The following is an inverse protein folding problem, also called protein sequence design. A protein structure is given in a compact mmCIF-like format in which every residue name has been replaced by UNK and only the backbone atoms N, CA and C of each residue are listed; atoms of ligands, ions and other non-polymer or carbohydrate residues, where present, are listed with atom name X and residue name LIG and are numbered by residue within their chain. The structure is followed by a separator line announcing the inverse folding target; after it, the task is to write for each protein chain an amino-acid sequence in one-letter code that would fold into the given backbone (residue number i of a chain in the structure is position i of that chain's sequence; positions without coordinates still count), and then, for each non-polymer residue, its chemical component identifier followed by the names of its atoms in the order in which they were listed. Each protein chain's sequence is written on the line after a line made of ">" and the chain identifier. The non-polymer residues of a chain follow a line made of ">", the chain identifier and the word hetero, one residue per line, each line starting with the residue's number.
data_IF_052891354319
#
_entry.id   IF_052891354319
#
_cell.length_a   1.000
_cell.length_b   1.000
_cell.length_c   1.000
_cell.angle_alpha   90.00
_cell.angle_beta   90.00
_cell.angle_gamma   90.00
#
_symmetry.space_group_name_H-M   'P 1'
#
loop_
_entity.id
_entity.type
_entity.pdbx_description
1 polymer ?
#
# COMPACT_ATOMS: atom_id res chain seq x y z
N UNK A 1 4.61 21.12 -18.56
CA UNK A 1 4.72 20.50 -19.65
C UNK A 1 5.41 18.89 -19.15
N UNK A 2 4.97 18.14 -19.04
CA UNK A 2 5.73 16.56 -18.55
C UNK A 2 6.68 16.61 -19.65
N UNK A 3 7.78 16.33 -19.34
CA UNK A 3 9.18 16.04 -20.13
C UNK A 3 9.14 14.41 -20.61
N UNK A 4 8.32 13.83 -20.28
CA UNK A 4 8.21 12.43 -20.29
C UNK A 4 6.83 12.10 -19.76
N UNK A 5 6.37 10.88 -20.31
CA UNK A 5 5.13 10.06 -20.09
C UNK A 5 5.37 8.19 -19.95
N UNK A 6 3.92 8.09 -19.76
CA UNK A 6 4.07 6.36 -19.46
C UNK A 6 3.38 6.20 -20.18
N UNK A 7 3.81 5.31 -21.16
CA UNK A 7 3.10 4.93 -22.25
C UNK A 7 2.44 3.15 -21.80
N UNK A 8 1.26 2.73 -22.07
CA UNK A 8 0.36 1.37 -21.57
C UNK A 8 0.37 0.74 -23.00
N UNK A 9 0.93 -0.23 -23.77
CA UNK A 9 0.49 -1.23 -24.58
C UNK A 9 0.07 -2.47 -24.14
N UNK A 10 -1.01 -3.26 -24.31
CA UNK A 10 -0.99 -4.27 -24.03
C UNK A 10 -1.19 -4.09 -22.06
N UNK A 11 -0.43 -5.37 -21.80
CA UNK A 11 0.08 -5.15 -20.41
C UNK A 11 1.27 -4.66 -19.63
N UNK A 12 2.21 -3.92 -20.92
CA UNK A 12 3.44 -3.83 -20.71
C UNK A 12 3.30 -1.94 -20.51
N UNK A 13 3.92 -1.68 -19.57
CA UNK A 13 4.38 -0.51 -19.05
C UNK A 13 5.96 0.45 -20.06
N UNK A 14 5.92 1.85 -20.28
CA UNK A 14 6.59 2.29 -20.94
C UNK A 14 7.41 3.51 -20.43
N UNK A 15 8.08 3.69 -19.83
CA UNK A 15 8.78 5.19 -19.51
C UNK A 15 9.26 5.77 -21.14
N UNK A 16 8.22 6.71 -21.50
CA UNK A 16 8.94 7.73 -23.12
C UNK A 16 9.24 9.42 -22.43
N UNK A 17 10.21 9.41 -22.91
CA UNK A 17 10.76 11.04 -23.12
C UNK A 17 10.91 10.84 -25.14
N UNK A 18 11.59 12.56 -25.12
CA UNK A 18 11.82 13.27 -26.67
C UNK A 18 12.89 11.96 -27.02
N UNK A 19 13.77 11.68 -26.07
CA UNK A 19 15.13 10.74 -27.03
C UNK A 19 15.47 9.22 -26.88
N UNK A 20 13.77 8.93 -25.38
CA UNK A 20 14.40 7.42 -24.49
C UNK A 20 12.92 7.18 -24.56
N UNK A 21 12.84 5.74 -25.04
CA UNK A 21 11.86 4.85 -24.37
C UNK A 21 12.21 3.71 -24.00
N UNK A 22 11.91 3.16 -22.89
CA UNK A 22 11.89 2.22 -22.01
C UNK A 22 11.38 1.45 -21.39
N UNK A 23 10.92 -0.04 -21.29
CA UNK A 23 10.39 -0.83 -21.35
C UNK A 23 10.60 -0.68 -19.11
N UNK A 24 9.03 -1.04 -18.71
CA UNK A 24 9.14 -0.52 -17.22
C UNK A 24 9.27 -2.17 -16.55
N UNK A 25 10.47 -2.88 -16.79
CA UNK A 25 10.00 -3.74 -16.07
C UNK A 25 10.06 -4.33 -14.70
N UNK A 26 9.31 -4.10 -14.29
CA UNK A 26 8.90 -3.70 -12.93
C UNK A 26 7.91 -5.37 -12.01
N UNK A 27 8.69 -5.85 -10.82
CA UNK A 27 8.20 -7.01 -10.52
C UNK A 27 7.34 -6.77 -9.21
N UNK A 28 7.42 -4.99 -8.24
CA UNK A 28 6.72 -4.72 -7.34
C UNK A 28 5.97 -3.18 -7.35
N UNK A 29 5.88 -2.66 -8.60
CA UNK A 29 4.89 -1.12 -8.55
C UNK A 29 3.66 -1.90 -8.98
N UNK A 30 2.86 -1.47 -8.40
CA UNK A 30 1.57 -1.71 -8.81
C UNK A 30 0.18 -1.07 -8.86
N UNK A 31 0.68 0.48 -8.81
CA UNK A 31 -0.19 2.00 -8.62
C UNK A 31 0.27 2.64 -9.40
N UNK A 32 -0.65 3.49 -10.28
CA UNK A 32 -0.19 4.44 -10.94
C UNK A 32 0.46 5.48 -10.43
N UNK A 33 0.61 6.09 -8.97
CA UNK A 33 1.29 6.83 -8.62
C UNK A 33 2.84 6.15 -8.12
N UNK A 34 3.29 5.28 -8.20
CA UNK A 34 4.72 3.99 -7.93
C UNK A 34 5.36 4.50 -9.33
N UNK A 35 4.34 4.17 -10.74
CA UNK A 35 5.16 3.89 -11.71
C UNK A 35 5.03 5.43 -12.62
N UNK A 36 4.89 6.62 -11.69
CA UNK A 36 4.98 7.57 -11.85
C UNK A 36 6.35 8.28 -11.07
N UNK A 37 6.49 7.83 -10.01
CA UNK A 37 7.92 7.57 -9.35
C UNK A 37 9.04 7.08 -9.63
N UNK A 38 8.91 6.21 -10.32
CA UNK A 38 9.83 5.59 -11.27
C UNK A 38 10.30 5.74 -12.51
N UNK A 39 8.92 6.82 -12.96
CA UNK A 39 9.18 7.82 -13.99
C UNK A 39 9.84 8.70 -13.61
N UNK A 40 9.74 9.19 -13.09
CA UNK A 40 10.50 10.67 -12.59
C UNK A 40 12.31 10.57 -12.38
N UNK A 41 12.51 9.29 -11.38
CA UNK A 41 13.57 8.74 -11.28
C UNK A 41 14.34 8.06 -12.60
N UNK A 42 13.78 8.10 -13.38
CA UNK A 42 14.27 7.41 -14.90
C UNK A 42 14.81 8.24 -15.31
N UNK A 43 13.95 10.17 -15.30
CA UNK A 43 14.10 11.00 -15.95
C UNK A 43 15.17 11.64 -15.18
N UNK A 44 15.80 11.62 -13.70
CA UNK A 44 16.78 12.06 -12.97
C UNK A 44 18.18 11.05 -13.31
N UNK A 45 17.85 10.17 -13.94
CA UNK A 45 19.23 8.83 -13.58
C UNK A 45 19.82 9.01 -15.25
N UNK A 46 18.58 9.51 -16.07
CA UNK A 46 19.00 9.66 -17.30
C UNK A 46 19.77 11.49 -17.80
N UNK A 47 19.34 12.34 -16.99
CA UNK A 47 19.44 13.86 -16.65
C UNK A 47 21.10 13.97 -16.64
N UNK A 48 21.51 13.33 -15.52
CA UNK A 48 22.93 12.60 -14.52
C UNK A 48 24.07 11.78 -15.69
N UNK A 49 22.79 11.46 -16.82
CA UNK A 49 24.12 10.48 -17.73
C UNK A 49 24.18 8.71 -17.41
N UNK A 50 23.19 8.72 -17.08
CA UNK A 50 23.64 6.78 -16.07
C UNK A 50 23.28 6.55 -17.42
N UNK A 51 23.62 5.22 -17.33
CA UNK A 51 23.82 4.58 -18.83
C UNK A 51 22.25 3.69 -18.75
N UNK A 52 21.35 3.85 -19.93
CA UNK A 52 19.97 3.00 -20.04
C UNK A 52 20.29 1.55 -19.68
N UNK A 53 21.60 1.12 -20.06
CA UNK A 53 21.48 -0.39 -19.94
C UNK A 53 21.17 -0.71 -17.95
N UNK A 54 21.87 0.11 -17.31
CA UNK A 54 21.85 0.47 -16.01
C UNK A 54 20.60 0.83 -15.53
N UNK A 55 20.33 1.45 -15.78
CA UNK A 55 18.85 1.58 -15.43
C UNK A 55 17.87 0.69 -15.79
N UNK A 56 17.95 -0.05 -17.26
CA UNK A 56 17.10 -1.58 -16.97
C UNK A 56 17.10 -2.70 -16.76
N UNK A 57 18.78 -2.67 -16.17
CA UNK A 57 19.23 -3.88 -15.33
C UNK A 57 18.18 -3.85 -14.14
N UNK A 58 17.89 -2.37 -13.48
CA UNK A 58 17.78 -2.39 -11.76
C UNK A 58 16.48 -1.68 -11.92
N UNK A 59 15.66 -2.05 -13.36
CA UNK A 59 14.13 -2.11 -12.97
C UNK A 59 13.47 -3.24 -12.08
N UNK A 60 14.00 -4.49 -12.87
CA UNK A 60 13.72 -5.51 -12.00
C UNK A 60 13.15 -5.75 -10.46
N UNK A 61 14.52 -5.34 -10.13
CA UNK A 61 14.93 -5.74 -8.69
C UNK A 61 14.26 -4.25 -7.84
N UNK A 62 13.76 -2.96 -8.31
CA UNK A 62 13.00 -2.19 -8.10
C UNK A 62 12.07 -2.50 -7.02
N UNK A 63 12.06 -2.42 -5.41
CA UNK A 63 10.99 -2.92 -3.88
C UNK A 63 10.81 -1.64 -3.39
N UNK A 64 9.96 -1.27 -2.93
CA UNK A 64 9.72 -0.06 -1.99
C UNK A 64 9.13 -0.75 -0.86
N UNK A 65 9.59 -1.03 0.57
CA UNK A 65 9.24 -1.62 1.71
C UNK A 65 7.88 -0.77 2.42
N UNK A 66 7.10 -1.59 2.87
CA UNK A 66 6.27 -0.62 3.02
C UNK A 66 5.27 0.18 2.66
N UNK A 67 5.48 -0.20 0.60
CA UNK A 67 4.55 0.54 -0.27
C UNK A 67 4.00 -1.47 -0.97
N UNK A 68 2.65 -1.19 -0.58
CA UNK A 68 2.11 -2.33 -1.60
C UNK A 68 2.94 -3.52 -1.57
N UNK A 69 3.46 -3.85 -0.31
CA UNK A 69 4.34 -5.24 -0.28
C UNK A 69 3.57 -6.34 0.77
N UNK A 70 3.44 -7.35 -0.37
CA UNK A 70 3.01 -8.73 0.35
C UNK A 70 4.25 -9.65 0.78
N UNK A 71 3.15 -9.68 2.33
CA UNK A 71 4.52 -10.80 2.42
C UNK A 71 4.01 -12.26 2.57
N UNK A 72 4.94 -12.77 1.76
CA UNK A 72 5.05 -14.16 1.65
C UNK A 72 5.40 -15.19 2.66
N UNK A 73 6.63 -14.41 3.30
CA UNK A 73 7.05 -15.11 4.33
C UNK A 73 7.65 -14.47 6.11
N UNK A 74 7.53 -15.05 6.83
CA UNK A 74 8.05 -14.53 7.95
C UNK A 74 7.17 -14.91 9.17
N UNK A 75 7.45 -14.21 10.43
CA UNK A 75 6.22 -14.56 11.43
C UNK A 75 4.93 -14.28 11.10
N UNK A 76 4.77 -13.00 10.37
CA UNK A 76 3.44 -13.17 10.57
C UNK A 76 2.27 -13.85 9.56
N UNK A 77 3.29 -14.18 8.16
CA UNK A 77 2.93 -15.21 7.65
C UNK A 77 2.24 -16.60 8.27
N UNK A 78 3.30 -16.76 9.04
CA UNK A 78 2.77 -17.90 9.43
C UNK A 78 1.70 -18.11 10.49
N UNK A 79 1.44 -17.04 10.82
CA UNK A 79 -0.15 -16.75 11.71
C UNK A 79 -1.23 -16.76 10.90
N UNK A 80 -1.31 -16.68 9.56
CA UNK A 80 -2.14 -17.07 8.23
C UNK A 80 -2.81 -18.08 8.07
N UNK A 81 -4.16 -18.30 7.56
CA UNK A 81 -4.60 -19.44 6.92
C UNK A 81 -4.02 -19.71 5.76
N UNK A 82 -3.95 -20.69 5.04
CA UNK A 82 -3.46 -20.88 3.96
C UNK A 82 -4.30 -20.19 2.82
N UNK A 83 -5.63 -20.15 2.91
CA UNK A 83 -6.15 -18.76 2.07
C UNK A 83 -5.99 -17.47 2.16
N UNK A 84 -5.38 -17.01 3.23
CA UNK A 84 -5.13 -15.75 3.49
C UNK A 84 -4.08 -15.01 2.49
N UNK A 85 -4.05 -13.56 2.20
CA UNK A 85 -2.89 -13.29 1.41
C UNK A 85 -3.12 -11.78 3.07
N UNK A 86 -1.52 -11.44 2.78
CA UNK A 86 -1.44 -10.14 3.74
C UNK A 86 -0.34 -9.05 2.57
N UNK A 87 -0.87 -7.74 2.81
CA UNK A 87 0.26 -6.82 2.48
C UNK A 87 0.23 -5.86 3.28
N UNK A 88 0.62 -4.68 3.30
CA UNK A 88 1.13 -3.76 4.28
C UNK A 88 1.81 -2.73 3.03
N UNK A 89 1.03 -1.73 3.40
CA UNK A 89 1.50 -0.15 2.92
C UNK A 89 0.77 1.20 4.00
N UNK A 90 2.05 1.83 3.60
CA UNK A 90 2.23 2.92 4.59
C UNK A 90 1.86 3.86 4.23
N UNK A 91 0.77 3.99 3.23
CA UNK A 91 -0.92 5.16 2.51
C UNK A 91 -0.72 6.37 4.10
N UNK A 92 -0.70 6.63 3.93
CA UNK A 92 -1.46 7.91 4.77
C UNK A 92 -1.66 9.32 4.85
N UNK A 93 -1.38 9.79 3.44
CA UNK A 93 -2.17 11.36 2.95
C UNK A 93 -3.25 10.78 1.77
N UNK A 94 -4.14 11.64 1.84
CA UNK A 94 -5.38 11.82 0.83
C UNK A 94 -4.96 11.30 -0.34
N UNK A 95 -3.81 11.64 -1.07
CA UNK A 95 -3.56 11.16 -2.61
C UNK A 95 -3.09 9.14 -2.53
N UNK A 96 -2.56 9.21 -1.26
CA UNK A 96 -1.94 7.39 -1.07
C UNK A 96 -2.78 7.02 -1.17
N UNK A 97 -4.16 7.70 -0.05
CA UNK A 97 -5.59 6.46 -0.21
C UNK A 97 -5.91 6.30 -1.41
N UNK A 98 -6.68 7.23 -2.22
CA UNK A 98 -6.86 7.17 -3.94
C UNK A 98 -5.76 5.96 -4.35
N UNK A 99 -4.69 6.00 -4.43
CA UNK A 99 -3.98 4.90 -4.77
C UNK A 99 -4.11 3.34 -4.51
N UNK A 100 -4.23 3.65 -3.47
CA UNK A 100 -4.90 2.47 -2.47
C UNK A 100 -5.97 1.51 -2.73
N UNK A 101 -7.09 2.67 -2.56
CA UNK A 101 -8.22 2.43 -2.99
C UNK A 101 -8.18 2.01 -5.16
N UNK A 102 -7.56 2.61 -5.53
CA UNK A 102 -7.61 2.23 -7.09
C UNK A 102 -6.58 0.54 -7.62
N UNK A 103 -5.85 0.41 -6.50
CA UNK A 103 -5.04 -1.03 -6.82
C UNK A 103 -6.03 -1.96 -5.97
N UNK A 104 -6.61 -1.94 -5.16
CA UNK A 104 -7.48 -3.05 -4.63
C UNK A 104 -8.85 -2.97 -5.29
N UNK A 105 -9.69 -2.08 -5.58
CA UNK A 105 -10.31 -2.20 -6.49
C UNK A 105 -10.50 -3.35 -7.09
N UNK A 106 -9.00 -3.65 -7.83
CA UNK A 106 -8.44 -4.07 -8.99
C UNK A 106 -8.55 -5.66 -8.63
N UNK A 107 -8.69 -5.71 -7.68
CA UNK A 107 -8.37 -7.02 -7.21
C UNK A 107 -10.06 -7.65 -6.41
N UNK A 108 -10.19 -9.08 -7.25
CA UNK A 108 -11.43 -9.35 -7.29
C UNK A 108 -11.96 -10.11 -6.04
N UNK A 109 -10.72 -10.12 -4.54
CA UNK A 109 -10.94 -11.22 -3.66
C UNK A 109 -11.54 -10.27 -2.39
N UNK A 110 -12.52 -10.48 -1.36
CA UNK A 110 -12.67 -10.01 -0.33
C UNK A 110 -11.47 -9.73 0.57
N UNK A 111 -11.53 -7.65 0.65
CA UNK A 111 -10.40 -7.01 1.41
C UNK A 111 -11.18 -7.03 2.67
N UNK A 112 -9.83 -7.38 3.67
CA UNK A 112 -10.32 -6.78 5.24
C UNK A 112 -9.11 -5.92 5.54
N UNK A 113 -9.14 -5.21 6.05
CA UNK A 113 -8.39 -3.65 6.79
C UNK A 113 -8.20 -4.05 8.53
N UNK A 114 -6.37 -3.71 8.43
CA UNK A 114 -5.76 -3.25 9.69
C UNK A 114 -5.43 -1.93 9.62
N UNK A 115 -6.14 -0.91 10.40
CA UNK A 115 -5.99 0.58 10.04
C UNK A 115 -5.52 0.87 11.18
N UNK A 116 -4.28 1.61 11.47
CA UNK A 116 -3.30 2.71 12.32
C UNK A 116 -2.99 3.86 12.26
N UNK A 117 -2.73 4.82 12.35
CA UNK A 117 -2.54 6.37 11.89
C UNK A 117 -1.98 7.33 13.04
N UNK A 118 -0.85 7.99 12.30
CA UNK A 118 -0.33 8.88 13.57
C UNK A 118 -1.28 10.17 13.75
N UNK A 119 -1.23 10.70 14.43
CA UNK A 119 -2.20 12.13 15.15
C UNK A 119 -1.93 13.20 14.35
N UNK A 120 -0.93 13.45 13.53
CA UNK A 120 -0.74 14.73 12.37
C UNK A 120 -1.28 14.01 11.26
N UNK A 121 -1.85 13.43 10.84
CA UNK A 121 -2.47 12.91 9.99
C UNK A 121 -4.02 13.23 9.93
N UNK A 122 -4.70 13.56 8.61
CA UNK A 122 -5.98 13.17 8.58
C UNK A 122 -7.46 12.54 8.33
N UNK A 123 -7.65 11.12 9.50
CA UNK A 123 -8.03 10.31 9.55
C UNK A 123 -9.44 10.46 8.64
N UNK A 124 -10.14 11.08 8.51
CA UNK A 124 -11.52 11.04 8.26
C UNK A 124 -11.29 11.19 6.66
N UNK A 125 -10.65 12.19 6.38
CA UNK A 125 -10.35 12.58 4.69
C UNK A 125 -9.21 11.62 4.08
N UNK A 126 -8.94 10.64 4.60
CA UNK A 126 -7.88 9.28 3.84
C UNK A 126 -9.28 8.24 4.32
N UNK A 127 -9.61 7.81 5.23
CA UNK A 127 -10.15 6.74 4.89
C UNK A 127 -11.71 6.99 4.10
N UNK A 128 -12.22 8.01 3.88
CA UNK A 128 -13.02 8.56 2.50
C UNK A 128 -12.99 7.64 1.32
N UNK A 129 -11.43 8.19 0.90
CA UNK A 129 -11.15 7.19 -0.47
C UNK A 129 -11.37 5.78 -0.11
N UNK A 130 -11.37 5.27 0.75
CA UNK A 130 -11.08 3.61 1.08
C UNK A 130 -12.66 3.14 0.69
N UNK A 131 -13.63 3.95 0.92
CA UNK A 131 -15.19 3.42 1.10
C UNK A 131 -15.17 2.40 -0.43
N UNK A 132 -15.92 1.37 0.29
CA UNK A 132 -16.48 0.41 -0.82
C UNK A 132 -15.40 -0.80 -0.74
N UNK A 133 -14.18 -0.30 -0.80
CA UNK A 133 -13.13 -1.60 -0.71
C UNK A 133 -12.91 -2.71 -0.02
N UNK A 134 -13.32 -2.15 1.26
CA UNK A 134 -12.76 -3.41 3.05
C UNK A 134 -14.51 -3.79 2.78
N UNK A 135 -14.60 -5.21 3.20
CA UNK A 135 -15.82 -5.74 3.91
C UNK A 135 -15.59 -5.50 5.57
N UNK A 136 -14.46 -5.12 5.92
CA UNK A 136 -14.43 -4.89 7.61
C UNK A 136 -13.02 -4.01 7.68
N UNK A 137 -13.09 -3.42 8.58
CA UNK A 137 -11.84 -3.16 9.57
C UNK A 137 -11.68 -2.88 10.89
N UNK A 138 -10.36 -3.47 10.81
CA UNK A 138 -9.96 -3.36 12.69
C UNK A 138 -9.19 -2.19 12.77
N UNK A 139 -9.40 -1.54 13.76
CA UNK A 139 -8.58 0.18 14.16
C UNK A 139 -7.37 -0.54 15.25
N UNK A 140 -6.80 -0.10 14.93
CA UNK A 140 -5.59 -0.15 16.20
C UNK A 140 -4.32 1.10 16.37
N UNK A 141 -3.93 1.19 17.79
CA UNK A 141 -2.70 2.36 17.89
C UNK A 141 -1.47 1.50 16.97
N UNK A 142 -0.63 2.40 17.24
CA UNK A 142 0.63 1.88 16.12
C UNK A 142 1.57 1.61 17.54
N UNK A 143 1.91 0.66 17.59
CA UNK A 143 2.72 0.19 18.53
C UNK A 143 3.85 1.08 18.93
N UNK A 144 4.59 0.86 19.96
CA UNK A 144 5.72 2.25 20.77
C UNK A 144 5.73 3.27 20.16
N UNK A 145 4.59 3.83 19.23
CA UNK A 145 4.55 5.42 19.38
C UNK A 145 3.68 6.08 19.98
N UNK A 146 4.11 7.41 20.41
CA UNK A 146 3.77 8.47 21.30
C UNK A 146 2.35 8.98 20.37
N UNK A 147 2.71 9.50 18.89
CA UNK A 147 1.71 10.64 18.04
C UNK A 147 1.14 9.31 17.23
N UNK A 148 0.64 8.05 18.09
CA UNK A 148 -0.34 7.09 17.26
C UNK A 148 -1.59 7.76 17.87
N UNK A 149 -2.84 7.62 16.93
CA UNK A 149 -4.19 7.90 17.08
C UNK A 149 -4.50 6.86 17.56
N UNK A 150 -5.38 7.13 18.23
CA UNK A 150 -5.90 5.68 19.49
C UNK A 150 -6.87 4.78 18.42
N UNK A 151 -6.98 3.46 18.91
CA UNK A 151 -7.83 2.70 18.15
C UNK A 151 -9.43 2.81 18.30
N UNK A 152 -9.44 3.81 19.50
CA UNK A 152 -11.47 4.08 19.67
C UNK A 152 -11.67 5.53 18.52
N UNK A 153 -10.43 6.49 18.81
CA UNK A 153 -10.67 7.38 17.59
C UNK A 153 -10.72 6.55 16.34
N UNK A 154 -10.00 6.14 15.98
CA UNK A 154 -9.99 5.54 14.41
C UNK A 154 -11.36 4.66 14.28
N UNK A 155 -11.56 3.73 15.00
CA UNK A 155 -12.87 3.32 15.17
C UNK A 155 -14.28 4.13 15.04
N UNK A 156 -14.26 5.35 15.85
CA UNK A 156 -15.17 6.30 15.53
C UNK A 156 -15.30 6.97 14.03
N UNK A 157 -14.19 7.46 13.55
CA UNK A 157 -13.85 7.85 12.13
C UNK A 157 -14.64 6.57 11.15
N UNK A 158 -13.95 5.63 11.76
CA UNK A 158 -14.29 4.37 10.38
C UNK A 158 -16.34 4.26 10.43
N UNK A 159 -16.78 4.60 11.65
CA UNK A 159 -18.03 4.31 11.15
C UNK A 159 -18.77 5.41 10.99
N UNK A 160 -18.39 6.55 11.87
CA UNK A 160 -18.95 8.09 10.81
C UNK A 160 -19.25 7.62 9.51
N UNK A 161 -17.56 7.16 9.08
CA UNK A 161 -17.64 7.15 7.22
C UNK A 161 -18.29 5.85 6.72
N UNK A 162 -19.21 4.77 8.02
CA UNK A 162 -20.14 3.85 7.35
C UNK A 162 -19.27 2.34 7.06
N UNK A 163 -18.17 2.39 7.32
CA UNK A 163 -17.43 1.54 7.24
C UNK A 163 -17.70 0.30 8.51
N UNK A 164 -18.05 -1.05 8.48
CA UNK A 164 -17.97 -1.83 9.35
C UNK A 164 -16.83 -1.71 9.78
N UNK A 165 -16.69 -2.17 11.48
CA UNK A 165 -15.55 -1.66 11.60
C UNK A 165 -15.77 -2.44 13.08
N UNK A 166 -14.49 -2.76 14.07
CA UNK A 166 -13.66 -3.57 15.00
C UNK A 166 -12.54 -2.54 15.57
N UNK A 167 -12.36 -2.60 17.22
CA UNK A 167 -10.91 -1.86 17.68
C UNK A 167 -10.10 -3.66 18.20
N UNK A 168 -8.97 -3.02 18.31
CA UNK A 168 -8.08 -4.04 18.95
C UNK A 168 -7.07 -3.44 19.44
N UNK A 169 -6.39 -3.85 20.29
CA UNK A 169 -5.37 -3.38 21.35
C UNK A 169 -3.98 -3.21 20.23
N UNK A 170 -3.74 -4.16 19.35
CA UNK A 170 -2.39 -4.73 19.08
C UNK A 170 -2.80 -5.24 17.23
N UNK A 171 -1.41 -5.46 17.06
CA UNK A 171 -1.99 -6.18 15.42
C UNK A 171 -2.33 -7.73 15.68
N UNK A 172 -1.66 -8.51 16.72
CA UNK A 172 -2.31 -9.82 16.79
C UNK A 172 -3.77 -9.91 17.44
N UNK A 173 -4.07 -9.37 18.07
CA UNK A 173 -5.75 -9.23 18.36
C UNK A 173 -6.60 -8.68 17.14
N UNK A 174 -5.77 -8.19 16.61
CA UNK A 174 -6.55 -7.33 14.67
C UNK A 174 -6.50 -8.75 14.14
N UNK A 175 -5.72 -9.42 13.54
CA UNK A 175 -5.38 -10.66 13.20
C UNK A 175 -6.52 -11.56 13.40
N UNK A 176 -6.84 -12.16 14.16
CA UNK A 176 -7.69 -13.04 15.01
C UNK A 176 -9.08 -12.55 14.73
N UNK A 177 -9.06 -11.21 14.73
CA UNK A 177 -10.90 -10.55 14.63
C UNK A 177 -10.74 -11.11 13.04
N UNK A 178 -10.37 -11.00 12.47
CA UNK A 178 -10.15 -11.21 10.77
C UNK A 178 -10.05 -12.46 10.10
N UNK A 179 -9.28 -12.97 11.25
CA UNK A 179 -8.55 -14.35 10.25
C UNK A 179 -9.78 -15.90 10.08
N UNK A 180 -9.65 -16.11 9.15
CA UNK A 180 -10.66 -17.09 8.93
C UNK A 180 -9.77 -18.24 7.70
N UNK A 181 -10.73 -18.83 7.51
CA UNK A 181 -10.79 -19.71 5.63
C UNK A 181 -11.03 -19.60 5.09
N UNK A 182 -11.81 -18.21 4.55
CA UNK A 182 -12.12 -17.42 3.97
C UNK A 182 -11.10 -17.02 2.86
N UNK A 183 -11.18 -17.28 1.95
CA UNK A 183 -10.19 -16.60 0.52
C UNK A 183 -10.06 -15.24 0.49
N UNK A 184 -8.83 -14.03 1.51
CA UNK A 184 -9.38 -13.24 1.47
C UNK A 184 -7.78 -12.27 1.00
N UNK A 185 -7.76 -11.02 0.95
CA UNK A 185 -6.58 -10.00 1.30
C UNK A 185 -7.08 -9.45 2.67
N UNK A 186 -5.83 -9.64 3.62
CA UNK A 186 -5.64 -8.37 4.59
C UNK A 186 -5.12 -7.37 4.04
N UNK A 187 -5.46 -6.25 4.45
CA UNK A 187 -4.17 -4.94 4.36
C UNK A 187 -3.80 -4.38 5.39
N UNK A 188 -3.13 -4.40 5.54
CA UNK A 188 -2.45 -3.27 7.15
C UNK A 188 -2.17 -1.62 6.33
N UNK A 189 -2.47 -0.83 6.98
CA UNK A 189 -2.33 0.64 6.46
C UNK A 189 -2.57 1.31 7.21
N UNK A 190 -2.10 2.80 6.84
CA UNK A 190 -2.03 3.90 7.39
C UNK A 190 -0.97 4.59 7.96
N UNK A 191 0.18 4.00 7.96
CA UNK A 191 1.38 4.45 8.77
C UNK A 191 2.65 3.57 8.61
N UNK A 192 3.81 4.21 8.05
CA UNK A 192 4.93 3.74 7.71
C UNK A 192 5.79 3.32 8.78
N UNK A 193 4.87 3.93 9.83
CA UNK A 193 6.00 3.31 11.61
C UNK A 193 4.83 2.00 12.15
N UNK A 194 3.94 1.71 11.33
CA UNK A 194 3.28 0.57 11.74
C UNK A 194 3.33 -0.47 10.79
N UNK A 195 4.05 -0.51 9.37
CA UNK A 195 4.51 -1.16 8.66
C UNK A 195 6.06 -2.02 9.38
N UNK A 196 6.74 -1.10 9.79
CA UNK A 196 8.27 -1.34 9.69
C UNK A 196 7.42 -2.26 11.05
N UNK A 197 6.71 -1.61 12.41
CA UNK A 197 6.65 -2.84 13.68
C UNK A 197 5.75 -4.58 13.18
N UNK A 198 5.36 -4.33 11.68
CA UNK A 198 4.91 -5.69 11.13
C UNK A 198 5.63 -6.09 10.78
N UNK A 199 6.65 -5.48 10.31
CA UNK A 199 8.35 -6.67 9.49
C UNK A 199 8.77 -7.08 10.33
N UNK A 200 8.79 -6.47 11.81
CA UNK A 200 9.71 -6.86 12.95
C UNK A 200 9.54 -8.39 13.74
#
# INVERSE_FOLDING_TARGET
>A
PNCWKIIKKGDLFYYQDKKNRIRLNTKHVYSKGMFENVCLAIKIALDLKIDKKVIQKTLPSLAFEGRFQYLSKGKVKNKLHRNEKIMIDGAHATADAKNLAAYLKSIKIPKYGVWAMSKKKQPDLFIKQLKGVFKKIVTMPIENESNSVSANELYKVAVKNKFVSEKSKNFEEALKKISSEEKKLIVCFGSLYNCGNILN
#
